data_IF_333166439646
#
_entry.id   IF_333166439646
#
_cell.length_a   1.000
_cell.length_b   1.000
_cell.length_c   1.000
_cell.angle_alpha   90.00
_cell.angle_beta   90.00
_cell.angle_gamma   90.00
#
_symmetry.space_group_name_H-M   'P 1'
#
loop_
_entity.id
_entity.type
_entity.pdbx_description
1 polymer ?
#
# COMPACT_ATOMS: atom_id res chain seq x y z
N UNK A 1 1.47 19.23 -16.39
CA UNK A 1 -0.33 19.15 -17.41
C UNK A 1 -0.21 17.32 -18.38
N UNK A 2 0.35 16.54 -17.81
CA UNK A 2 0.27 15.00 -18.27
C UNK A 2 -0.54 14.38 -17.86
N UNK A 3 -1.26 14.67 -16.78
CA UNK A 3 -2.14 13.41 -15.90
C UNK A 3 -3.38 13.78 -16.20
N UNK A 4 -4.08 14.21 -17.78
CA UNK A 4 -5.11 14.27 -18.07
C UNK A 4 -5.36 13.10 -19.38
N UNK A 5 -6.03 12.22 -19.16
CA UNK A 5 -6.36 10.93 -20.15
C UNK A 5 -6.16 9.87 -20.38
N UNK A 6 -6.59 8.64 -19.27
CA UNK A 6 -7.09 7.38 -19.67
C UNK A 6 -7.30 6.66 -18.53
N UNK A 7 -8.64 6.91 -18.37
CA UNK A 7 -9.55 6.22 -17.64
C UNK A 7 -9.25 4.61 -17.63
N UNK A 8 -9.15 4.38 -18.80
CA UNK A 8 -8.89 2.86 -19.18
C UNK A 8 -7.27 2.49 -18.39
N UNK A 9 -6.37 2.53 -18.47
CA UNK A 9 -5.07 2.71 -17.41
C UNK A 9 -5.23 3.43 -16.31
N UNK A 10 -6.10 3.73 -15.63
CA UNK A 10 -6.57 3.87 -14.05
C UNK A 10 -7.41 2.83 -13.91
N UNK A 11 -8.40 2.24 -14.12
CA UNK A 11 -8.79 0.71 -14.61
C UNK A 11 -7.86 -0.56 -14.42
N UNK A 12 -7.04 -0.42 -15.48
CA UNK A 12 -6.02 -1.29 -15.51
C UNK A 12 -5.41 -1.38 -13.80
N UNK A 13 -4.91 -0.39 -14.11
CA UNK A 13 -3.93 -0.29 -12.64
C UNK A 13 -4.61 -0.68 -11.49
N UNK A 14 -6.31 -0.62 -11.09
CA UNK A 14 -6.69 -1.05 -9.75
C UNK A 14 -7.31 -2.01 -9.58
N UNK A 15 -7.12 -2.96 -11.06
CA UNK A 15 -7.17 -4.55 -11.01
C UNK A 15 -6.09 -5.34 -10.63
N UNK A 16 -4.80 -4.58 -11.53
CA UNK A 16 -3.48 -5.17 -11.53
C UNK A 16 -2.60 -5.06 -9.84
N UNK A 17 -2.91 -4.29 -9.57
CA UNK A 17 -2.24 -3.76 -8.34
C UNK A 17 -2.61 -4.77 -6.92
N UNK A 18 -3.76 -5.25 -6.76
CA UNK A 18 -4.26 -6.47 -5.93
C UNK A 18 -3.93 -7.26 -6.25
N UNK A 19 -3.86 -7.94 -7.42
CA UNK A 19 -3.25 -8.80 -8.34
C UNK A 19 -1.95 -9.11 -7.76
N UNK A 20 -1.06 -8.45 -8.13
CA UNK A 20 0.11 -8.06 -8.04
C UNK A 20 0.86 -8.25 -6.46
N UNK A 21 -0.13 -8.06 -5.60
CA UNK A 21 0.31 -7.80 -3.75
C UNK A 21 -0.09 -9.54 -3.69
N UNK A 22 -0.68 -10.77 -4.44
CA UNK A 22 -1.19 -11.74 -4.74
C UNK A 22 0.73 -12.08 -4.87
N UNK A 23 1.00 -12.21 -5.85
CA UNK A 23 2.48 -12.46 -6.09
C UNK A 23 3.05 -12.26 -4.90
N UNK A 24 3.54 -11.07 -4.72
CA UNK A 24 4.33 -10.55 -3.87
C UNK A 24 4.23 -10.98 -2.44
N UNK A 25 2.90 -11.23 -2.28
CA UNK A 25 2.64 -12.39 -0.93
C UNK A 25 3.30 -13.69 -0.61
N UNK A 26 2.80 -14.19 -1.70
CA UNK A 26 3.26 -15.33 -2.14
C UNK A 26 4.97 -15.90 -2.11
N UNK A 27 5.66 -14.48 -2.52
CA UNK A 27 6.66 -14.86 -2.66
C UNK A 27 7.38 -14.36 -1.47
N UNK A 28 6.79 -14.03 -0.99
CA UNK A 28 6.85 -13.62 0.74
C UNK A 28 6.68 -15.21 1.92
N UNK A 29 5.81 -15.44 1.61
CA UNK A 29 5.57 -16.82 1.86
C UNK A 29 6.68 -18.06 2.26
N UNK A 30 6.71 -17.88 0.58
CA UNK A 30 8.02 -19.04 0.06
C UNK A 30 9.44 -18.47 0.67
N UNK A 31 9.46 -17.13 1.03
CA UNK A 31 11.16 -16.71 1.37
C UNK A 31 10.96 -17.47 3.07
N UNK A 32 9.73 -17.32 3.56
CA UNK A 32 10.18 -17.31 4.83
C UNK A 32 9.40 -18.72 5.44
N UNK A 33 9.20 -19.17 4.61
CA UNK A 33 8.22 -20.99 5.45
C UNK A 33 9.18 -21.72 6.69
N UNK A 34 10.50 -21.38 6.31
CA UNK A 34 11.22 -22.22 7.55
C UNK A 34 12.18 -20.84 8.23
N UNK A 35 11.48 -19.59 8.34
CA UNK A 35 12.26 -19.02 9.07
C UNK A 35 11.19 -19.13 10.87
N UNK A 36 10.51 -20.12 10.78
CA UNK A 36 9.93 -20.51 12.52
C UNK A 36 9.11 -19.25 12.95
N UNK A 37 8.70 -18.55 11.93
CA UNK A 37 7.40 -17.55 12.10
C UNK A 37 6.15 -17.87 11.70
N UNK A 38 5.32 -17.50 12.26
CA UNK A 38 3.98 -17.31 11.42
C UNK A 38 3.49 -16.82 10.49
N UNK A 39 2.68 -17.29 9.71
CA UNK A 39 2.76 -17.11 8.06
C UNK A 39 1.25 -17.35 7.55
N UNK A 40 0.40 -16.80 8.80
CA UNK A 40 -0.94 -16.83 8.95
C UNK A 40 -1.28 -15.41 8.45
N UNK A 41 -0.80 -13.84 8.32
CA UNK A 41 -1.29 -12.83 8.00
C UNK A 41 -1.19 -12.57 6.76
N UNK A 42 0.41 -13.44 6.47
CA UNK A 42 0.18 -13.36 4.79
C UNK A 42 -0.73 -13.91 3.94
N UNK A 43 -1.32 -15.23 4.15
CA UNK A 43 -1.87 -16.32 4.22
C UNK A 43 -3.48 -15.32 3.90
N UNK A 44 -3.97 -14.68 4.66
CA UNK A 44 -5.01 -13.78 5.60
C UNK A 44 -4.79 -12.90 4.49
N UNK A 45 -4.36 -11.68 3.62
CA UNK A 45 -3.46 -10.83 3.19
C UNK A 45 -3.59 -11.35 1.43
N UNK A 46 -3.54 -12.72 1.23
CA UNK A 46 -3.59 -13.10 0.24
C UNK A 46 -4.77 -13.09 -0.56
N UNK A 47 -5.72 -13.88 0.19
CA UNK A 47 -7.50 -14.28 -0.02
C UNK A 47 -8.16 -12.65 0.27
N UNK A 48 -7.49 -11.31 0.72
CA UNK A 48 -7.90 -10.26 0.84
C UNK A 48 -7.91 -9.83 -0.35
N UNK A 49 -6.19 -9.91 -1.38
CA UNK A 49 -6.33 -9.50 -2.35
C UNK A 49 -6.66 -10.02 -3.54
N UNK A 50 -6.92 -11.85 -3.55
CA UNK A 50 -7.79 -12.23 -4.15
C UNK A 50 -9.40 -11.60 -4.67
N UNK A 51 -9.73 -11.14 -3.42
CA UNK A 51 -11.18 -11.27 -3.20
C UNK A 51 -11.53 -9.63 -3.70
N UNK A 52 -10.15 -8.99 -3.37
CA UNK A 52 -10.50 -6.86 -4.02
C UNK A 52 -10.30 -7.43 -5.17
N UNK A 53 -9.43 -7.83 -5.89
CA UNK A 53 -9.15 -8.58 -7.66
C UNK A 53 -10.08 -8.37 -8.20
N UNK A 54 -11.08 -9.07 -7.81
CA UNK A 54 -13.11 -9.43 -7.78
C UNK A 54 -13.78 -8.55 -7.56
N UNK A 55 -13.55 -8.33 -6.59
CA UNK A 55 -14.52 -6.82 -6.11
C UNK A 55 -14.01 -5.54 -6.92
N UNK A 56 -13.20 -5.55 -7.28
CA UNK A 56 -12.75 -4.10 -8.22
C UNK A 56 -13.14 -4.51 -9.65
N UNK A 57 -13.21 -5.22 -10.44
CA UNK A 57 -13.33 -5.59 -11.26
C UNK A 57 -14.77 -5.75 -11.94
N UNK A 58 -15.81 -5.72 -10.76
CA UNK A 58 -17.18 -5.44 -10.62
C UNK A 58 -17.81 -4.33 -10.51
N UNK A 59 -16.66 -3.92 -9.15
CA UNK A 59 -16.92 -2.25 -8.46
C UNK A 59 -16.90 -0.93 -10.28
N UNK A 60 -16.06 -1.64 -10.96
CA UNK A 60 -15.41 -0.61 -12.34
C UNK A 60 -16.94 -0.59 -12.94
N UNK A 61 -17.45 -1.46 -12.74
CA UNK A 61 -18.48 -1.36 -14.26
C UNK A 61 -19.69 -0.65 -13.20
N UNK A 62 -19.90 0.05 -12.05
CA UNK A 62 -20.55 0.80 -11.25
C UNK A 62 -20.33 2.21 -11.22
N UNK A 63 -18.61 2.14 -11.43
CA UNK A 63 -18.18 3.90 -11.20
C UNK A 63 -16.47 3.47 -10.97
N UNK A 64 -16.00 4.65 -11.13
CA UNK A 64 -14.68 4.73 -10.80
C UNK A 64 -14.76 5.43 -9.26
N UNK A 65 -15.52 6.31 -8.70
CA UNK A 65 -16.01 6.08 -7.30
C UNK A 65 -16.08 4.70 -6.15
N UNK A 66 -16.88 3.73 -7.00
CA UNK A 66 -17.13 2.58 -6.27
C UNK A 66 -15.77 1.76 -6.07
N UNK A 67 -15.28 1.84 -7.21
CA UNK A 67 -13.62 0.68 -7.47
C UNK A 67 -12.83 1.81 -6.69
N UNK A 68 -12.62 2.89 -6.55
CA UNK A 68 -11.71 3.72 -5.38
C UNK A 68 -12.18 3.13 -3.99
N UNK A 69 -13.47 3.07 -3.51
CA UNK A 69 -13.73 3.01 -2.30
C UNK A 69 -13.39 0.99 -2.06
N UNK A 70 -13.47 0.19 -2.77
CA UNK A 70 -13.05 -1.44 -2.41
C UNK A 70 -11.31 -1.07 -2.30
N UNK A 71 -10.76 -0.40 -3.79
CA UNK A 71 -9.32 -0.42 -3.72
C UNK A 71 -8.88 0.63 -2.46
N UNK A 72 -9.07 1.40 -2.03
CA UNK A 72 -8.91 2.14 -0.92
C UNK A 72 -8.97 1.14 0.79
N UNK A 73 -10.14 0.31 0.36
CA UNK A 73 -10.66 -0.22 1.63
C UNK A 73 -9.54 -1.80 1.72
N UNK A 74 -9.05 -2.09 0.53
CA UNK A 74 -7.91 -3.44 0.83
C UNK A 74 -6.49 -2.49 0.86
N UNK A 75 -6.13 -1.36 0.45
CA UNK A 75 -4.92 -0.69 0.25
C UNK A 75 -4.72 -0.25 1.92
N UNK A 76 -5.83 -0.07 2.96
CA UNK A 76 -5.62 -0.21 4.44
C UNK A 76 -5.74 -1.32 5.19
N UNK A 77 -6.15 -2.53 5.08
CA UNK A 77 -6.45 -3.82 5.48
C UNK A 77 -4.57 -4.48 4.70
N UNK A 78 -4.42 -4.12 3.66
CA UNK A 78 -3.55 -5.28 3.92
C UNK A 78 -1.94 -4.18 4.02
N UNK A 79 -2.03 -2.72 3.91
CA UNK A 79 -1.15 -2.16 4.25
C UNK A 79 -0.94 -2.41 6.04
N UNK A 80 -2.02 -2.40 6.98
CA UNK A 80 -2.32 -2.48 8.26
C UNK A 80 -1.67 -3.93 8.57
N UNK A 81 -1.57 -4.74 7.99
CA UNK A 81 -1.03 -6.25 7.72
C UNK A 81 0.32 -6.22 7.64
N UNK A 82 0.55 -5.42 6.78
CA UNK A 82 2.20 -5.14 6.37
C UNK A 82 3.14 -4.57 7.54
N UNK A 83 2.30 -3.44 8.37
CA UNK A 83 2.84 -3.10 8.73
C UNK A 83 3.33 -3.73 10.39
N UNK A 84 2.21 -4.66 10.75
CA UNK A 84 2.17 -5.08 12.06
C UNK A 84 3.40 -6.30 11.91
N UNK A 85 3.23 -6.91 10.51
CA UNK A 85 3.95 -7.92 10.16
C UNK A 85 5.30 -7.35 10.15
N UNK A 86 5.84 -6.00 9.84
CA UNK A 86 7.21 -5.19 9.84
C UNK A 86 7.65 -5.21 11.03
N UNK A 87 6.90 -4.78 11.87
CA UNK A 87 6.97 -4.11 13.09
C UNK A 87 7.71 -5.54 13.85
N UNK A 88 6.62 -6.90 14.22
CA UNK A 88 7.09 -8.07 14.88
C UNK A 88 8.07 -8.74 13.96
N UNK A 89 8.49 -8.93 12.56
CA UNK A 89 9.54 -9.14 12.23
C UNK A 89 10.84 -8.68 12.38
N UNK A 90 10.57 -7.20 12.83
CA UNK A 90 11.76 -6.43 12.86
C UNK A 90 13.10 -7.11 13.78
N UNK A 91 12.17 -7.70 14.92
CA UNK A 91 13.08 -7.99 16.12
C UNK A 91 13.89 -9.39 15.68
N UNK A 92 13.20 -10.27 14.89
CA UNK A 92 13.66 -11.14 14.46
C UNK A 92 14.20 -11.63 13.50
N UNK A 93 13.92 -10.98 12.76
CA UNK A 93 14.78 -11.11 10.93
C UNK A 93 15.57 -9.65 10.48
N UNK A 94 15.63 -8.79 11.76
CA UNK A 94 16.39 -7.27 11.03
C UNK A 94 15.37 -6.85 9.49
N UNK A 95 15.93 -5.78 8.81
CA UNK A 95 15.88 -5.42 7.93
C UNK A 95 14.35 -5.26 7.51
N UNK A 96 13.12 -5.14 7.92
CA UNK A 96 12.04 -4.96 8.10
C UNK A 96 11.51 -3.76 7.81
N UNK A 97 12.29 -2.82 7.80
CA UNK A 97 11.94 -1.04 7.66
C UNK A 97 10.98 -0.68 6.53
N UNK A 98 11.48 -1.15 5.28
CA UNK A 98 11.02 -0.95 4.20
C UNK A 98 9.37 -1.65 4.03
N UNK A 99 9.44 -2.87 4.56
CA UNK A 99 8.14 -3.45 4.97
C UNK A 99 7.02 -2.37 5.76
N UNK A 100 7.60 -2.04 7.25
CA UNK A 100 6.97 -0.88 7.60
C UNK A 100 6.69 0.16 7.12
N UNK A 101 7.52 0.87 6.48
CA UNK A 101 7.23 1.82 5.71
C UNK A 101 5.86 1.93 4.81
N UNK A 102 6.20 0.57 3.67
CA UNK A 102 5.30 0.39 2.53
C UNK A 102 3.87 0.03 3.07
N UNK A 103 3.73 -0.45 4.52
CA UNK A 103 2.46 -0.67 5.16
C UNK A 103 1.60 0.40 5.75
N UNK A 104 2.15 1.36 6.49
CA UNK A 104 2.32 2.73 6.51
C UNK A 104 1.54 4.01 5.41
N UNK A 105 2.35 3.24 4.46
CA UNK A 105 2.20 4.26 2.67
C UNK A 105 0.61 3.81 2.18
N UNK A 106 0.77 2.37 2.33
CA UNK A 106 -0.31 1.99 1.82
C UNK A 106 -1.87 2.09 2.82
N UNK A 107 -1.80 2.23 4.09
CA UNK A 107 -2.95 2.48 4.63
C UNK A 107 -3.51 4.23 4.68
N UNK A 108 -2.41 4.80 4.43
CA UNK A 108 -2.52 6.75 4.29
C UNK A 108 -3.52 6.87 2.73
N UNK A 109 -3.02 6.07 1.32
CA UNK A 109 -3.12 6.05 0.13
C UNK A 109 -4.46 5.66 0.41
N UNK A 110 -5.06 4.44 1.34
CA UNK A 110 -6.45 3.66 1.14
C UNK A 110 -7.39 4.66 2.10
N UNK A 111 -7.05 5.45 2.71
CA UNK A 111 -8.03 6.63 3.26
C UNK A 111 -8.27 7.33 2.63
N UNK A 112 -7.11 7.95 1.96
CA UNK A 112 -7.04 9.12 0.46
C UNK A 112 -8.20 8.66 -0.38
N UNK A 113 -7.75 7.41 -1.15
CA UNK A 113 -8.77 7.26 -1.90
C UNK A 113 -10.26 7.13 -1.61
N UNK A 114 -10.65 6.48 -0.10
CA UNK A 114 -11.75 5.92 0.20
C UNK A 114 -12.82 8.19 0.36
N UNK A 115 -11.99 8.71 1.19
CA UNK A 115 -12.25 10.51 0.86
C UNK A 115 -12.57 10.61 -0.36
N UNK A 116 -11.74 10.71 -1.65
CA UNK A 116 -12.02 11.03 -2.97
C UNK A 116 -13.36 10.39 -3.76
N UNK A 117 -13.36 9.34 -3.19
CA UNK A 117 -14.41 8.31 -3.74
C UNK A 117 -16.01 9.72 -3.42
N UNK A 118 -15.60 10.08 -1.83
CA UNK A 118 -16.79 11.12 -1.68
C UNK A 118 -17.22 12.36 -2.31
N UNK A 119 -15.82 12.73 -2.90
CA UNK A 119 -15.83 14.27 -3.42
C UNK A 119 -15.33 14.22 -4.95
N UNK A 120 -15.96 14.92 -5.64
CA UNK A 120 -15.60 14.97 -7.18
C UNK A 120 -14.63 16.35 -7.12
N UNK A 121 -14.44 17.07 -5.85
CA UNK A 121 -13.48 18.28 -6.25
C UNK A 121 -12.36 18.58 -5.61
N UNK A 122 -11.72 17.41 -4.96
CA UNK A 122 -11.14 17.33 -3.06
C UNK A 122 -9.27 17.21 -4.23
N UNK A 123 -9.55 18.71 -4.09
CA UNK A 123 -7.48 19.02 -4.47
C UNK A 123 -6.94 18.80 -2.91
N UNK A 124 -7.40 19.24 -2.17
CA UNK A 124 -6.72 19.86 -0.69
C UNK A 124 -6.46 18.41 -0.06
N UNK A 125 -7.01 17.24 -0.07
CA UNK A 125 -6.87 15.85 0.13
C UNK A 125 -5.61 15.29 -0.30
N UNK A 126 -5.38 15.70 -1.47
CA UNK A 126 -4.44 15.40 -2.44
C UNK A 126 -3.29 15.85 -2.10
N UNK A 127 -3.02 17.13 -2.11
CA UNK A 127 -2.05 18.51 -1.40
C UNK A 127 -1.70 17.34 -0.11
N UNK A 128 -2.62 17.26 0.29
CA UNK A 128 -2.59 16.44 1.78
C UNK A 128 -1.55 15.30 2.69
N UNK A 129 -2.18 14.54 0.94
CA UNK A 129 -1.60 12.98 1.23
C UNK A 129 -0.21 13.17 0.24
N UNK A 130 -0.05 13.75 -0.60
CA UNK A 130 1.12 14.02 -1.71
C UNK A 130 2.39 14.66 -0.54
N UNK A 131 1.67 15.60 -0.14
CA UNK A 131 2.73 16.32 1.45
C UNK A 131 2.96 15.63 2.18
N UNK A 132 2.34 14.44 2.75
CA UNK A 132 2.83 13.54 3.53
C UNK A 132 3.59 12.67 3.05
N UNK A 133 3.98 12.18 1.69
CA UNK A 133 5.01 11.27 0.87
C UNK A 133 6.27 11.90 0.74
N UNK A 134 5.62 13.54 0.23
CA UNK A 134 6.63 14.33 0.47
C UNK A 134 7.71 14.54 1.73
N UNK A 135 7.46 15.13 3.04
CA UNK A 135 7.48 15.25 4.33
C UNK A 135 8.31 14.02 4.48
N UNK A 136 7.65 12.46 4.16
CA UNK A 136 8.04 11.74 4.59
C UNK A 136 9.71 11.36 4.01
N UNK A 137 9.91 11.45 2.71
CA UNK A 137 10.96 11.47 1.86
C UNK A 137 12.65 12.04 2.41
N UNK A 138 11.63 13.29 2.81
CA UNK A 138 12.36 14.70 3.48
C UNK A 138 13.32 13.98 4.45
N UNK A 139 12.25 13.82 5.23
CA UNK A 139 12.88 13.27 6.82
C UNK A 139 13.63 11.73 6.56
N UNK A 140 13.10 10.76 6.13
CA UNK A 140 14.27 9.49 5.22
C UNK A 140 15.59 10.07 5.14
N UNK A 141 15.27 11.19 4.08
CA UNK A 141 16.92 11.82 3.43
C UNK A 141 17.49 12.67 4.45
N UNK A 142 16.97 13.39 5.85
CA UNK A 142 17.38 13.71 6.70
C UNK A 142 17.92 12.87 7.58
N UNK A 143 17.49 11.63 7.83
CA UNK A 143 17.84 10.75 8.50
C UNK A 143 19.30 9.88 8.11
N UNK A 144 19.07 10.00 7.15
CA UNK A 144 20.47 9.43 6.47
C UNK A 144 21.76 9.65 6.22
N UNK A 145 21.27 11.38 6.12
CA UNK A 145 22.21 12.72 6.29
C UNK A 145 22.67 12.76 7.89
N UNK A 146 21.84 12.69 8.61
CA UNK A 146 22.55 12.48 9.93
C UNK A 146 23.77 11.58 10.72
N UNK A 147 23.28 10.06 9.73
CA UNK A 147 24.41 9.10 9.97
C UNK A 147 26.06 9.08 9.05
N UNK A 148 25.19 9.50 7.98
CA UNK A 148 26.57 10.19 7.11
C UNK A 148 27.60 11.15 7.94
N UNK A 149 26.92 11.91 8.82
CA UNK A 149 27.99 12.60 9.33
C UNK A 149 28.41 12.59 11.07
N UNK A 150 28.32 11.21 11.07
CA UNK A 150 28.89 10.94 12.37
C UNK A 150 29.57 9.82 11.96
N UNK A 151 30.57 9.77 10.81
CA UNK A 151 31.81 9.44 10.66
C UNK A 151 32.88 10.70 10.23
N UNK A 152 33.40 10.89 11.34
CA UNK A 152 34.47 12.00 11.67
C UNK A 152 35.17 11.12 12.95
#
# INVERSE_FOLDING_TARGET
MFAKSSPGLATVLLIIYPAWDVVGTLLDIRANKNAGISLLPQYINTVISILTTIAVAIAIQKGVPEALIVFGVWAMLTGLIQLVLGIKRRRVLGGQWPMIISGGQSVLAGVSFIAMAHSPNMGIVNLAGYSAFGAFYYLLAAIRLNRTNTVE
#
